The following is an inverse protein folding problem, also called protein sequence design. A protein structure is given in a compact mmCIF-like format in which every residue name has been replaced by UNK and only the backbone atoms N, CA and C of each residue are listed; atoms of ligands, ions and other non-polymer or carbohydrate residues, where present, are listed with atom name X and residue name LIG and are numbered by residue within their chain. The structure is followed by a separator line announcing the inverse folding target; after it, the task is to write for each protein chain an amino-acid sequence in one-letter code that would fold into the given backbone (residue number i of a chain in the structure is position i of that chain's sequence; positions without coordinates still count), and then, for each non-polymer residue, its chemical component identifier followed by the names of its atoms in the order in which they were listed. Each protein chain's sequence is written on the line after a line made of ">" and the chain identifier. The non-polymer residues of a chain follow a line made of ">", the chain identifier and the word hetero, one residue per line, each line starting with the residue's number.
data_IF_699257044443
#
_entry.id   IF_699257044443
#
_cell.length_a   1.000
_cell.length_b   1.000
_cell.length_c   1.000
_cell.angle_alpha   90.00
_cell.angle_beta   90.00
_cell.angle_gamma   90.00
#
_symmetry.space_group_name_H-M   'P 1'
#
loop_
_entity.id
_entity.type
_entity.pdbx_description
1 polymer ?
#
# COMPACT_ATOMS: atom_id res chain seq x y z
N UNK A 1 11.72 -6.53 -7.27
CA UNK A 1 10.63 -5.56 -7.59
C UNK A 1 9.66 -6.65 -7.50
N UNK A 2 8.29 -5.84 -7.21
CA UNK A 2 6.62 -5.92 -6.84
C UNK A 2 6.15 -5.70 -7.80
N UNK A 3 5.28 -6.81 -8.49
CA UNK A 3 4.52 -6.66 -9.67
C UNK A 3 3.32 -6.94 -9.61
N UNK A 4 2.67 -5.75 -9.28
CA UNK A 4 0.97 -5.99 -9.31
C UNK A 4 0.41 -6.61 -10.27
N UNK A 5 -0.51 -7.94 -10.49
CA UNK A 5 -0.83 -8.08 -11.43
C UNK A 5 -2.23 -7.42 -11.88
N UNK A 6 -2.75 -7.25 -13.31
CA UNK A 6 -3.99 -6.15 -13.88
C UNK A 6 -4.97 -5.92 -12.54
N UNK A 7 -5.44 -4.87 -12.28
CA UNK A 7 -6.26 -4.20 -11.89
C UNK A 7 -6.97 -3.22 -12.41
N UNK A 8 -8.05 -4.04 -13.48
CA UNK A 8 -8.88 -3.36 -14.20
C UNK A 8 -10.48 -3.56 -13.87
N UNK A 9 -11.44 -2.89 -14.28
CA UNK A 9 -12.55 -2.92 -14.47
C UNK A 9 -13.43 -2.43 -15.31
N UNK A 10 -14.73 -1.93 -14.72
CA UNK A 10 -15.37 -1.66 -15.64
C UNK A 10 -15.34 0.52 -15.32
N UNK A 11 -14.81 0.43 -14.05
CA UNK A 11 -14.46 1.70 -13.86
C UNK A 11 -12.77 2.53 -14.16
N UNK A 12 -11.76 1.18 -15.01
CA UNK A 12 -10.91 1.31 -15.63
C UNK A 12 -10.99 0.47 -16.85
N UNK A 13 -11.81 1.58 -17.88
CA UNK A 13 -11.84 0.45 -19.40
C UNK A 13 -10.83 0.35 -19.79
N UNK A 14 -10.68 -0.35 -20.54
CA UNK A 14 -9.36 -1.03 -21.53
C UNK A 14 -9.94 -0.99 -23.32
N UNK A 15 -9.64 0.17 -23.74
CA UNK A 15 -10.36 -0.13 -25.38
C UNK A 15 -10.30 -1.00 -25.95
N UNK A 16 -9.32 -2.04 -25.77
CA UNK A 16 -9.15 -3.51 -26.55
C UNK A 16 -9.51 -4.34 -26.04
N UNK A 17 -10.28 -4.05 -24.21
CA UNK A 17 -10.76 -5.03 -23.81
C UNK A 17 -12.08 -4.66 -23.37
N UNK A 18 -13.26 -4.81 -24.09
CA UNK A 18 -14.39 -3.80 -23.75
C UNK A 18 -15.20 -4.84 -22.74
N UNK A 19 -15.47 -4.11 -20.82
CA UNK A 19 -15.85 -4.92 -20.24
C UNK A 19 -17.58 -4.29 -20.49
N UNK A 20 -18.59 -5.33 -20.00
CA UNK A 20 -20.11 -4.94 -19.38
C UNK A 20 -20.15 -3.51 -18.93
N UNK A 21 -21.09 -2.61 -19.09
CA UNK A 21 -21.27 -1.45 -18.01
C UNK A 21 -22.04 -1.79 -16.59
N UNK A 22 -21.43 -1.35 -15.55
CA UNK A 22 -21.92 -1.99 -14.46
C UNK A 22 -22.41 -0.75 -13.39
N UNK A 23 -23.71 -0.88 -12.74
CA UNK A 23 -24.07 0.55 -12.08
C UNK A 23 -23.45 0.77 -11.05
N UNK A 24 -22.34 0.18 -10.17
CA UNK A 24 -21.32 0.40 -9.41
C UNK A 24 -19.99 -0.14 -10.20
N UNK A 25 -19.19 0.06 -10.90
CA UNK A 25 -18.08 -0.03 -11.60
C UNK A 25 -16.90 -0.22 -10.53
N UNK A 26 -17.06 0.23 -9.50
CA UNK A 26 -15.60 0.31 -8.72
C UNK A 26 -16.28 -0.92 -7.72
N UNK A 27 -17.33 -1.56 -7.46
CA UNK A 27 -17.99 -2.36 -6.45
C UNK A 27 -17.65 -3.31 -7.11
N UNK A 28 -17.73 -3.86 -8.85
CA UNK A 28 -18.15 -4.88 -9.35
C UNK A 28 -16.90 -5.35 -10.18
N UNK A 29 -16.87 -6.37 -11.20
CA UNK A 29 -16.07 -7.49 -11.55
C UNK A 29 -14.75 -6.62 -12.09
N UNK A 30 -13.31 -6.30 -11.20
CA UNK A 30 -12.43 -5.93 -11.09
C UNK A 30 -11.49 -6.64 -10.44
N UNK A 31 -9.84 -6.63 -10.89
CA UNK A 31 -8.89 -7.14 -10.35
C UNK A 31 -9.08 -8.82 -10.44
N UNK A 32 -8.83 -9.11 -9.14
CA UNK A 32 -9.00 -10.33 -9.07
C UNK A 32 -10.04 -11.40 -9.70
N UNK A 33 -11.36 -10.77 -9.33
CA UNK A 33 -12.54 -11.21 -9.70
C UNK A 33 -12.42 -10.85 -10.94
N UNK A 34 -12.06 -10.57 -12.24
CA UNK A 34 -11.90 -10.08 -13.58
C UNK A 34 -11.24 -11.04 -13.97
N UNK A 35 -9.85 -11.49 -13.34
CA UNK A 35 -8.75 -11.94 -14.38
C UNK A 35 -8.84 -13.61 -13.72
N UNK A 36 -9.75 -13.61 -12.80
CA UNK A 36 -9.98 -15.24 -12.48
C UNK A 36 -11.41 -15.64 -13.16
N UNK A 37 -12.20 -14.54 -13.62
CA UNK A 37 -13.11 -14.84 -14.92
C UNK A 37 -13.00 -14.95 -16.43
N UNK A 38 -11.22 -14.24 -16.27
CA UNK A 38 -10.62 -14.29 -17.55
C UNK A 38 -9.21 -14.70 -17.46
N UNK A 39 -9.37 -16.16 -17.48
CA UNK A 39 -8.46 -16.73 -16.92
C UNK A 39 -6.90 -16.65 -18.13
N UNK A 40 -7.12 -16.17 -19.36
CA UNK A 40 -6.46 -16.50 -20.25
C UNK A 40 -5.53 -14.92 -20.21
N UNK A 41 -5.96 -14.01 -19.35
CA UNK A 41 -5.15 -12.52 -19.65
C UNK A 41 -4.60 -13.30 -18.14
N UNK A 42 -5.03 -13.47 -17.10
CA UNK A 42 -4.22 -13.68 -15.67
C UNK A 42 -2.57 -14.80 -16.61
N UNK A 43 -3.02 -16.22 -17.23
CA UNK A 43 -1.91 -16.94 -17.33
C UNK A 43 -1.09 -15.99 -18.51
N UNK A 44 -1.49 -15.16 -19.40
CA UNK A 44 0.06 -14.38 -19.85
C UNK A 44 0.17 -13.28 -19.29
N UNK A 45 -0.02 -12.71 -18.13
CA UNK A 45 1.02 -12.08 -17.49
C UNK A 45 1.63 -12.98 -16.38
N UNK A 46 1.51 -13.28 -15.68
CA UNK A 46 1.81 -14.73 -14.87
C UNK A 46 3.38 -15.78 -15.68
N UNK A 47 2.65 -15.96 -16.84
CA UNK A 47 3.77 -16.61 -17.52
C UNK A 47 4.85 -14.99 -18.02
N UNK A 48 4.66 -14.07 -17.82
CA UNK A 48 5.75 -13.11 -18.29
C UNK A 48 6.35 -12.38 -17.17
N UNK A 49 5.80 -12.50 -16.10
CA UNK A 49 6.43 -12.30 -14.18
C UNK A 49 7.01 -13.66 -14.11
N UNK A 50 7.06 -14.74 -14.22
CA UNK A 50 7.40 -15.85 -13.72
C UNK A 50 8.94 -15.94 -14.83
N UNK A 51 8.77 -15.76 -16.27
CA UNK A 51 9.89 -15.74 -17.08
C UNK A 51 10.83 -14.29 -16.23
N UNK A 52 10.76 -13.13 -15.95
CA UNK A 52 11.71 -12.34 -15.38
C UNK A 52 11.81 -13.11 -13.96
N UNK A 53 11.64 -13.51 -13.51
CA UNK A 53 11.58 -14.14 -12.27
C UNK A 53 12.98 -14.98 -12.64
N UNK A 54 13.57 -15.65 -13.45
CA UNK A 54 14.67 -16.21 -13.67
C UNK A 54 15.51 -15.90 -13.48
N UNK A 55 15.82 -14.20 -13.94
CA UNK A 55 16.78 -13.65 -13.26
C UNK A 55 16.80 -12.22 -12.73
N UNK A 56 15.85 -11.51 -12.88
CA UNK A 56 15.67 -11.13 -11.49
C UNK A 56 14.70 -11.22 -10.42
N UNK A 57 14.88 -10.68 -9.03
CA UNK A 57 14.29 -10.50 -7.83
C UNK A 57 12.99 -9.87 -7.66
N UNK A 58 11.79 -10.75 -8.30
CA UNK A 58 10.20 -10.45 -8.58
C UNK A 58 9.35 -10.91 -7.36
N UNK A 59 8.35 -10.27 -6.96
CA UNK A 59 7.42 -10.70 -5.93
C UNK A 59 6.11 -10.50 -7.42
N UNK A 60 4.77 -11.43 -6.83
CA UNK A 60 3.66 -11.32 -7.54
C UNK A 60 2.53 -11.03 -6.38
N UNK A 61 2.26 -9.81 -6.73
CA UNK A 61 1.01 -8.79 -5.99
C UNK A 61 -0.40 -9.46 -6.48
N UNK A 62 -1.03 -9.80 -5.53
CA UNK A 62 -2.57 -9.85 -6.23
C UNK A 62 -3.62 -9.03 -5.51
N UNK A 63 -3.92 -7.88 -6.52
CA UNK A 63 -4.92 -6.78 -5.63
C UNK A 63 -6.64 -7.43 -5.96
N UNK A 64 -7.16 -7.11 -5.15
CA UNK A 64 -8.71 -6.92 -4.94
C UNK A 64 -9.33 -8.42 -4.37
N UNK A 65 -8.66 -9.04 -3.68
CA UNK A 65 -8.65 -10.34 -2.67
C UNK A 65 -9.83 -10.07 -1.71
N UNK A 66 -10.75 -10.82 -1.98
CA UNK A 66 -12.14 -10.82 -1.10
C UNK A 66 -11.71 -11.71 -0.09
N UNK A 67 -10.89 -12.84 0.08
CA UNK A 67 -10.51 -14.17 1.34
C UNK A 67 -9.57 -14.77 0.47
N UNK A 68 -9.86 -16.15 1.21
CA UNK A 68 -8.89 -16.92 0.69
C UNK A 68 -8.89 -17.70 -0.54
N UNK A 69 -10.54 -17.75 -0.86
CA UNK A 69 -10.93 -18.72 -1.64
C UNK A 69 -10.27 -18.29 -3.18
N UNK A 70 -10.19 -16.92 -3.33
CA UNK A 70 -9.50 -15.88 -4.45
C UNK A 70 -8.14 -16.27 -4.08
N UNK A 71 -7.79 -16.27 -2.92
CA UNK A 71 -5.81 -16.32 -3.33
C UNK A 71 -5.93 -17.48 -3.30
N UNK A 72 -6.32 -18.55 -3.17
CA UNK A 72 -6.25 -20.02 -3.75
C UNK A 72 -6.32 -20.45 -4.69
N UNK A 73 -7.40 -19.98 -5.59
CA UNK A 73 -7.56 -19.66 -6.48
C UNK A 73 -6.25 -19.08 -7.70
N UNK A 74 -6.02 -17.70 -7.04
CA UNK A 74 -5.35 -16.99 -7.74
C UNK A 74 -3.52 -18.09 -7.94
N UNK A 75 -3.20 -18.80 -6.69
CA UNK A 75 -1.89 -19.65 -6.48
C UNK A 75 -1.95 -20.77 -7.41
N UNK A 76 -3.53 -21.24 -8.07
CA UNK A 76 -3.01 -22.30 -8.67
C UNK A 76 -3.09 -21.81 -10.06
N UNK A 77 -3.81 -20.91 -10.38
CA UNK A 77 -3.12 -20.28 -11.79
C UNK A 77 -1.99 -19.74 -11.63
N UNK A 78 -0.88 -19.31 -10.65
CA UNK A 78 0.55 -19.65 -10.81
C UNK A 78 1.15 -20.72 -10.83
N UNK A 79 0.81 -21.81 -10.39
CA UNK A 79 1.06 -23.05 -10.55
C UNK A 79 0.75 -23.86 -11.78
N UNK A 80 -0.31 -23.48 -12.35
CA UNK A 80 -0.52 -23.59 -13.60
C UNK A 80 0.84 -22.84 -14.60
N UNK A 81 1.04 -21.57 -14.96
CA UNK A 81 1.50 -20.97 -15.79
C UNK A 81 3.39 -21.54 -15.35
N UNK A 82 3.23 -22.17 -14.12
CA UNK A 82 4.95 -22.71 -13.82
C UNK A 82 4.99 -23.88 -14.84
N UNK A 83 3.74 -24.91 -14.49
CA UNK A 83 3.69 -26.30 -15.27
C UNK A 83 3.96 -25.77 -16.94
N UNK A 84 3.01 -24.66 -17.20
CA UNK A 84 3.43 -24.36 -18.83
C UNK A 84 4.77 -24.15 -19.06
N UNK A 85 5.41 -23.01 -18.50
CA UNK A 85 6.48 -22.99 -18.66
C UNK A 85 7.67 -23.54 -18.05
N UNK A 86 7.98 -25.02 -17.47
CA UNK A 86 8.42 -26.20 -17.23
C UNK A 86 8.38 -27.23 -18.68
N UNK A 87 6.95 -27.50 -18.63
CA UNK A 87 6.67 -28.13 -19.72
C UNK A 87 7.39 -27.77 -21.46
N UNK A 88 7.28 -26.47 -20.96
CA UNK A 88 8.13 -25.29 -22.77
C UNK A 88 9.96 -25.52 -22.46
N UNK A 89 10.10 -25.85 -21.03
CA UNK A 89 11.57 -25.96 -21.23
C UNK A 89 11.93 -24.33 -20.51
N UNK A 90 11.08 -23.74 -20.06
CA UNK A 90 11.31 -22.02 -20.11
C UNK A 90 12.18 -22.02 -18.07
N UNK A 91 13.01 -21.19 -18.32
CA UNK A 91 13.43 -20.92 -16.67
C UNK A 91 12.24 -19.85 -16.33
N UNK A 92 12.07 -20.05 -14.41
CA UNK A 92 11.54 -18.82 -13.47
C UNK A 92 11.66 -19.81 -11.96
N UNK A 93 11.91 -18.80 -11.64
CA UNK A 93 11.72 -18.63 -9.80
C UNK A 93 10.70 -19.98 -9.48
N UNK A 94 10.85 -20.91 -9.09
CA UNK A 94 9.43 -21.73 -8.43
C UNK A 94 8.95 -21.59 -7.15
N UNK A 95 9.89 -20.36 -6.37
CA UNK A 95 9.46 -19.83 -5.21
C UNK A 95 9.13 -18.29 -5.63
N UNK A 96 9.06 -18.09 -6.40
CA UNK A 96 8.63 -16.94 -6.54
C UNK A 96 7.93 -16.17 -5.42
N UNK A 97 8.04 -15.24 -4.65
CA UNK A 97 7.09 -14.47 -3.33
C UNK A 97 5.88 -13.78 -3.90
N UNK A 98 4.66 -14.23 -3.33
CA UNK A 98 3.14 -14.09 -3.45
C UNK A 98 2.81 -13.05 -2.39
N UNK A 99 2.90 -11.98 -2.51
CA UNK A 99 1.42 -10.91 -1.67
C UNK A 99 0.05 -10.63 -1.77
N UNK A 100 -0.12 -10.47 -0.77
CA UNK A 100 -2.32 -9.78 -0.48
C UNK A 100 -1.73 -8.29 -0.91
N UNK A 101 -2.57 -7.59 -1.60
CA UNK A 101 -2.83 -6.16 -1.45
C UNK A 101 -4.25 -6.58 -0.48
N UNK A 102 -4.21 -5.17 0.49
CA UNK A 102 -5.29 -5.35 1.72
C UNK A 102 -5.83 -4.19 0.76
N UNK A 103 -7.05 -4.15 0.42
CA UNK A 103 -7.86 -2.53 -0.10
C UNK A 103 -9.38 -2.77 0.02
N UNK A 104 -9.98 -4.48 0.19
CA UNK A 104 -11.01 -4.91 0.58
C UNK A 104 -11.23 -5.10 2.28
N UNK A 105 -12.23 -4.44 3.03
CA UNK A 105 -12.54 -4.23 4.12
C UNK A 105 -12.74 -6.10 4.51
N UNK A 106 -12.67 -7.08 3.40
CA UNK A 106 -13.28 -8.11 4.02
C UNK A 106 -11.71 -9.20 4.42
N UNK A 107 -10.68 -8.56 3.47
CA UNK A 107 -9.45 -9.48 3.24
C UNK A 107 -8.94 -8.55 4.74
N UNK A 108 -9.06 -6.78 5.10
CA UNK A 108 -8.39 -6.42 6.08
C UNK A 108 -9.01 -7.20 7.58
N UNK A 109 -10.21 -7.69 7.27
CA UNK A 109 -10.64 -8.49 8.69
C UNK A 109 -10.16 -9.91 8.89
N UNK A 110 -9.61 -10.33 7.64
CA UNK A 110 -9.21 -11.92 7.33
C UNK A 110 -7.53 -11.59 7.46
N UNK A 111 -6.56 -10.65 7.31
CA UNK A 111 -5.91 -10.78 7.49
C UNK A 111 -4.87 -11.64 8.06
N UNK A 112 -5.19 -11.93 9.03
CA UNK A 112 -4.33 -13.15 9.88
C UNK A 112 -4.63 -14.62 9.36
N UNK A 113 -5.43 -14.95 8.53
CA UNK A 113 -5.88 -15.76 8.00
C UNK A 113 -5.20 -16.04 6.44
N UNK A 114 -4.69 -14.71 6.10
CA UNK A 114 -4.19 -15.01 4.49
C UNK A 114 -2.59 -14.25 4.99
N UNK A 115 -2.53 -13.99 6.25
CA UNK A 115 -1.07 -14.26 6.30
C UNK A 115 -0.22 -15.84 6.60
N UNK A 116 -0.84 -16.70 6.82
CA UNK A 116 -0.85 -18.34 6.62
C UNK A 116 0.01 -18.49 5.51
N UNK A 117 -0.78 -17.98 4.16
CA UNK A 117 -0.56 -18.24 3.17
C UNK A 117 0.06 -17.43 2.01
N UNK A 118 0.41 -16.02 2.11
CA UNK A 118 1.13 -15.39 1.38
C UNK A 118 2.42 -15.45 2.07
N UNK A 119 3.15 -14.34 1.63
CA UNK A 119 4.93 -14.09 1.98
C UNK A 119 4.92 -12.45 2.32
N UNK A 120 4.12 -11.88 1.86
CA UNK A 120 3.97 -10.38 2.60
C UNK A 120 2.65 -9.88 1.98
N UNK A 121 2.23 -8.25 2.84
CA UNK A 121 1.55 -7.68 2.15
C UNK A 121 1.66 -6.14 1.82
N UNK A 122 0.59 -5.58 0.89
CA UNK A 122 0.75 -4.43 0.13
C UNK A 122 -0.75 -3.38 1.02
N UNK A 123 -1.02 -2.53 1.51
CA UNK A 123 -2.34 -2.02 1.83
C UNK A 123 -2.33 -0.64 0.80
N UNK A 124 -3.30 -0.96 0.26
CA UNK A 124 -4.13 -0.13 -1.09
C UNK A 124 -5.06 0.54 -0.19
N UNK A 125 -4.22 2.06 0.22
CA UNK A 125 -5.03 2.75 1.06
C UNK A 125 -6.01 3.30 0.17
N UNK A 126 -5.85 3.63 -1.11
CA UNK A 126 -6.98 4.83 -1.87
C UNK A 126 -8.56 3.74 -1.93
N UNK A 127 -8.40 2.61 -2.17
CA UNK A 127 -9.28 1.28 -2.39
C UNK A 127 -10.24 1.10 -1.02
N UNK A 128 -9.56 0.97 -0.16
CA UNK A 128 -9.33 0.52 1.26
C UNK A 128 -10.48 1.53 2.26
N UNK A 129 -9.90 3.11 2.01
CA UNK A 129 -10.45 3.97 2.73
C UNK A 129 -11.58 4.04 2.10
N UNK A 130 -12.14 4.17 0.52
CA UNK A 130 -13.17 4.28 -0.53
C UNK A 130 -14.26 2.96 0.16
N UNK A 131 -13.93 2.13 0.60
CA UNK A 131 -14.87 0.86 0.73
C UNK A 131 -15.36 0.87 2.19
N UNK A 132 -14.39 1.15 2.95
CA UNK A 132 -14.45 1.27 4.54
C UNK A 132 -15.33 2.55 4.41
N UNK A 133 -15.30 3.86 4.10
CA UNK A 133 -16.39 4.42 4.51
C UNK A 133 -17.64 4.56 3.37
N UNK A 134 -17.57 3.77 2.51
CA UNK A 134 -18.70 3.64 1.35
C UNK A 134 -18.58 4.95 0.74
N UNK A 135 -17.77 5.21 0.29
CA UNK A 135 -17.44 6.83 -0.43
C UNK A 135 -16.64 6.90 -1.38
N UNK A 136 -17.30 7.63 -2.23
CA UNK A 136 -17.09 7.60 -3.66
C UNK A 136 -15.48 8.52 -3.46
N UNK A 137 -14.15 8.21 -3.66
CA UNK A 137 -12.67 9.15 -3.98
C UNK A 137 -12.85 10.15 -5.01
N UNK A 138 -13.98 9.58 -5.94
CA UNK A 138 -13.41 10.50 -7.04
C UNK A 138 -14.36 11.37 -7.28
N UNK A 139 -15.44 11.59 -6.60
CA UNK A 139 -16.61 12.62 -5.81
C UNK A 139 -16.10 13.51 -5.50
N UNK A 140 -16.00 14.87 -6.87
CA UNK A 140 -16.06 16.38 -6.67
C UNK A 140 -16.73 17.24 -5.70
N UNK A 141 -17.68 16.09 -4.86
CA UNK A 141 -18.88 16.97 -4.14
C UNK A 141 -18.32 17.21 -2.46
N UNK A 142 -18.51 18.35 -2.05
CA UNK A 142 -18.48 19.01 -0.79
C UNK A 142 -18.98 18.07 -0.18
N UNK A 143 -20.05 17.33 0.10
CA UNK A 143 -20.19 16.75 0.84
C UNK A 143 -19.46 15.01 1.18
N UNK A 144 -18.08 15.11 -0.12
CA UNK A 144 -17.62 13.72 -0.06
C UNK A 144 -17.20 13.40 1.58
N UNK A 145 -17.18 12.16 1.77
CA UNK A 145 -17.00 11.96 3.27
C UNK A 145 -15.89 10.59 3.03
N UNK A 146 -15.47 10.85 1.77
CA UNK A 146 -14.07 10.10 1.63
C UNK A 146 -12.69 10.91 2.23
N UNK A 147 -12.30 10.41 3.19
CA UNK A 147 -11.18 11.02 4.69
C UNK A 147 -10.06 9.94 5.05
N UNK A 148 -9.38 10.03 4.40
CA UNK A 148 -7.78 9.05 5.35
C UNK A 148 -7.78 9.32 6.47
N UNK A 149 -7.84 10.49 7.38
CA UNK A 149 -7.65 10.58 9.03
C UNK A 149 -9.29 10.00 9.37
N UNK A 150 -10.24 10.07 8.91
CA UNK A 150 -11.23 9.06 9.46
C UNK A 150 -10.89 7.88 10.64
N UNK A 151 -11.32 8.26 12.37
CA UNK A 151 -10.65 7.23 13.02
C UNK A 151 -10.60 5.67 13.03
N UNK A 152 -11.87 5.41 11.81
CA UNK A 152 -11.92 3.83 11.74
C UNK A 152 -11.01 2.94 10.63
N UNK A 153 -11.16 4.27 9.71
CA UNK A 153 -9.28 4.16 8.74
C UNK A 153 -7.95 3.92 9.87
N UNK A 154 -7.77 4.69 10.60
CA UNK A 154 -6.72 4.60 10.78
C UNK A 154 -6.90 3.79 12.30
N UNK A 155 -7.75 3.40 12.30
CA UNK A 155 -7.79 2.08 13.40
C UNK A 155 -7.39 0.67 12.81
N UNK A 156 -8.25 0.45 11.66
CA UNK A 156 -7.87 -0.79 10.32
C UNK A 156 -6.59 -0.68 10.11
N UNK A 157 -5.86 0.92 9.72
CA UNK A 157 -4.47 0.53 9.14
C UNK A 157 -3.39 0.52 10.66
N UNK A 158 -3.43 0.68 11.64
CA UNK A 158 -3.21 0.29 12.53
C UNK A 158 -3.03 -1.42 13.14
N UNK A 159 -4.66 -1.93 13.35
CA UNK A 159 -4.47 -3.37 13.12
C UNK A 159 -4.17 -4.45 12.16
N UNK A 160 -3.77 -3.76 10.54
CA UNK A 160 -3.21 -4.56 10.01
C UNK A 160 -1.92 -4.26 9.89
N UNK A 161 -1.06 -3.20 10.48
CA UNK A 161 0.22 -2.81 10.55
C UNK A 161 0.84 -4.26 11.81
N UNK A 162 -0.14 -4.14 13.04
CA UNK A 162 0.22 -4.63 14.15
C UNK A 162 0.18 -6.51 14.26
N UNK A 163 -1.43 -7.07 13.19
CA UNK A 163 -1.09 -8.40 12.66
C UNK A 163 0.00 -9.06 11.60
N UNK A 164 0.16 -8.05 11.05
CA UNK A 164 0.82 -8.44 9.87
C UNK A 164 2.46 -8.60 10.75
N UNK A 165 2.65 -7.68 11.88
CA UNK A 165 3.68 -7.87 12.93
C UNK A 165 3.91 -8.97 13.49
N UNK A 166 2.72 -9.77 13.80
CA UNK A 166 2.30 -10.62 15.21
C UNK A 166 2.89 -12.05 14.12
N UNK A 167 2.60 -11.85 12.59
CA UNK A 167 2.41 -13.44 11.74
C UNK A 167 3.92 -13.37 11.07
N UNK A 168 4.65 -11.89 11.47
CA UNK A 168 6.20 -12.02 11.04
C UNK A 168 6.46 -11.89 9.03
N UNK A 169 5.23 -10.86 9.06
CA UNK A 169 4.90 -10.43 7.47
C UNK A 169 5.36 -8.96 7.25
N UNK A 170 6.22 -9.37 5.80
CA UNK A 170 5.96 -7.35 5.60
C UNK A 170 5.43 -7.40 5.04
N UNK A 171 4.99 -5.64 5.48
CA UNK A 171 3.91 -5.18 4.99
C UNK A 171 4.83 -3.50 4.34
N UNK A 172 3.82 -3.06 3.38
CA UNK A 172 3.67 -1.87 2.92
C UNK A 172 2.83 -1.15 2.96
N UNK A 173 2.51 -0.07 2.63
CA UNK A 173 1.59 0.78 2.58
C UNK A 173 1.70 1.45 1.08
N UNK A 174 1.07 1.31 0.13
CA UNK A 174 0.87 2.42 -1.13
C UNK A 174 -0.58 3.39 -1.27
N UNK A 175 -0.77 3.94 -2.64
CA UNK A 175 -1.50 4.73 -2.60
C UNK A 175 -1.17 6.65 -2.01
N UNK A 176 -2.22 7.74 -2.48
CA UNK A 176 -2.28 9.05 -1.80
C UNK A 176 -1.39 9.48 -0.69
N UNK A 177 -1.85 8.23 0.30
CA UNK A 177 -1.84 8.98 1.64
C UNK A 177 0.00 8.38 2.08
N UNK A 178 0.64 7.15 1.09
CA UNK A 178 1.71 7.03 1.17
C UNK A 178 2.67 8.19 0.96
N UNK A 179 2.25 9.00 -0.16
CA UNK A 179 3.09 9.94 -0.94
C UNK A 179 2.88 10.53 -0.91
N UNK A 180 2.20 11.61 0.23
CA UNK A 180 1.84 13.02 1.19
C UNK A 180 2.79 12.58 2.44
N UNK A 181 3.76 13.33 2.21
CA UNK A 181 4.81 13.57 3.32
C UNK A 181 3.87 14.15 4.51
N UNK A 182 2.80 14.58 4.88
CA UNK A 182 1.93 15.42 6.26
C UNK A 182 1.46 13.69 6.62
N UNK A 183 1.38 12.45 6.04
CA UNK A 183 0.88 10.81 6.96
C UNK A 183 2.10 10.44 7.45
N UNK A 184 3.10 11.18 6.69
CA UNK A 184 4.60 9.86 7.01
C UNK A 184 4.60 10.07 9.00
N UNK A 185 4.61 10.40 9.29
CA UNK A 185 5.06 10.36 10.83
C UNK A 185 3.72 9.41 11.25
N UNK A 186 2.70 9.58 10.83
CA UNK A 186 1.48 8.91 11.56
C UNK A 186 1.86 7.53 10.94
N UNK A 187 1.89 7.09 9.79
CA UNK A 187 2.15 6.03 9.07
C UNK A 187 3.39 5.34 9.60
N UNK A 188 4.59 5.78 10.03
CA UNK A 188 5.70 5.50 11.29
C UNK A 188 5.32 5.00 12.71
N UNK A 189 4.57 5.49 12.70
CA UNK A 189 3.84 5.45 14.03
C UNK A 189 2.74 4.01 14.55
N UNK A 190 1.86 4.24 13.55
CA UNK A 190 0.82 2.76 13.53
C UNK A 190 1.62 1.36 12.77
N UNK A 191 3.26 1.56 12.90
CA UNK A 191 3.84 0.13 12.73
C UNK A 191 4.56 0.04 11.55
N UNK A 192 4.22 1.06 10.22
CA UNK A 192 4.38 0.76 8.56
C UNK A 192 5.95 1.18 9.13
N UNK A 193 6.91 0.05 7.74
CA UNK A 193 7.73 0.21 7.73
C UNK A 193 8.51 0.51 6.30
N UNK A 194 7.34 0.29 5.05
CA UNK A 194 7.74 0.45 4.18
C UNK A 194 6.38 1.44 3.62
N UNK A 195 6.65 2.03 2.42
CA UNK A 195 6.24 3.03 1.33
C UNK A 195 6.16 2.73 0.56
N UNK A 196 5.38 2.30 -0.34
CA UNK A 196 5.69 3.02 -2.13
C UNK A 196 4.47 3.76 -2.13
N UNK A 197 5.53 5.09 -3.12
CA UNK A 197 5.31 5.93 -3.20
C UNK A 197 5.56 6.44 -4.62
N UNK A 198 4.87 7.85 -4.95
CA UNK A 198 5.15 8.48 -6.52
C UNK A 198 6.33 8.85 -6.76
N UNK A 199 6.93 8.46 -7.53
CA UNK A 199 8.31 8.86 -8.11
C UNK A 199 8.56 10.51 -7.97
N UNK A 200 7.76 11.23 -7.95
CA UNK A 200 8.12 12.56 -7.97
C UNK A 200 7.68 13.13 -6.39
N UNK A 201 7.44 11.93 -5.39
CA UNK A 201 7.25 12.62 -3.79
C UNK A 201 8.21 12.19 -3.34
N UNK A 202 9.37 11.09 -3.73
CA UNK A 202 10.11 10.16 -3.09
C UNK A 202 11.12 11.56 -2.02
N UNK A 203 11.62 12.20 -2.68
CA UNK A 203 12.07 13.50 -1.98
C UNK A 203 11.45 13.94 -1.09
N UNK A 204 10.39 13.92 -0.95
CA UNK A 204 9.64 14.79 0.52
C UNK A 204 9.50 13.75 0.82
N UNK A 205 8.67 12.10 0.73
CA UNK A 205 8.54 11.67 2.17
C UNK A 205 9.95 10.72 2.69
N UNK A 206 10.91 10.96 1.87
CA UNK A 206 12.11 10.43 2.23
C UNK A 206 12.82 11.81 3.61
N UNK A 207 12.70 12.95 2.79
CA UNK A 207 13.13 14.12 3.78
C UNK A 207 11.99 14.29 5.08
N UNK A 208 10.52 14.06 5.22
CA UNK A 208 9.85 13.33 6.26
C UNK A 208 10.13 12.70 7.11
N UNK A 209 10.42 11.48 6.53
CA UNK A 209 11.15 9.92 7.07
C UNK A 209 12.06 10.60 7.75
N UNK A 210 13.16 11.07 7.55
CA UNK A 210 14.38 11.33 8.10
C UNK A 210 14.34 12.74 9.10
N UNK A 211 13.27 13.35 9.10
CA UNK A 211 13.16 14.59 10.16
C UNK A 211 12.25 13.97 11.35
N UNK A 212 11.54 12.63 11.12
CA UNK A 212 10.41 12.12 12.18
C UNK A 212 11.49 11.05 13.03
N UNK A 213 11.27 10.87 14.45
CA UNK A 213 11.84 10.07 15.25
C UNK A 213 10.59 8.91 15.68
N UNK A 214 11.25 7.45 15.34
CA UNK A 214 9.98 6.47 15.72
C UNK A 214 9.18 6.55 17.10
N UNK A 215 10.22 7.24 17.96
CA UNK A 215 9.47 7.42 19.32
C UNK A 215 8.32 8.79 19.34
N UNK A 216 8.53 10.11 18.68
CA UNK A 216 7.69 10.53 18.46
C UNK A 216 6.62 10.44 17.47
N UNK A 217 6.84 9.35 16.50
CA UNK A 217 5.97 8.52 15.48
C UNK A 217 4.87 7.67 16.32
N UNK A 218 5.30 7.19 17.29
CA UNK A 218 4.30 6.42 17.99
C UNK A 218 3.60 7.22 18.63
N UNK A 219 4.32 8.46 20.03
CA UNK A 219 3.46 9.32 20.69
C UNK A 219 2.83 9.85 20.18
N UNK A 220 2.41 10.21 18.46
CA UNK A 220 1.38 10.91 17.72
C UNK A 220 0.38 9.90 17.30
N UNK A 221 0.84 8.62 16.85
CA UNK A 221 -0.25 7.79 16.64
C UNK A 221 -1.28 6.96 18.09
N UNK A 222 -0.52 7.21 18.81
CA UNK A 222 -1.30 6.95 20.33
C UNK A 222 -2.02 8.24 20.49
N UNK A 223 -1.78 9.33 20.79
CA UNK A 223 -2.87 10.20 20.77
C UNK A 223 -4.22 10.16 19.48
N UNK A 224 -3.69 10.05 18.48
CA UNK A 224 -4.27 10.06 17.17
C UNK A 224 -5.33 8.60 17.27
N UNK A 225 -5.03 7.59 17.84
CA UNK A 225 -5.93 6.62 17.93
C UNK A 225 -6.91 6.69 19.52
N UNK A 226 -6.85 7.17 20.31
CA UNK A 226 -7.51 7.47 21.42
C UNK A 226 -8.76 8.58 20.70
N UNK A 227 -8.55 9.41 19.95
CA UNK A 227 -9.87 10.38 19.12
C UNK A 227 -10.91 9.47 18.46
N UNK A 228 -11.41 9.95 18.66
CA UNK A 228 -13.09 9.48 17.75
C UNK A 228 -13.74 10.27 16.79
N UNK A 229 -13.52 11.16 16.32
CA UNK A 229 -14.10 12.31 15.81
C UNK A 229 -12.79 12.58 14.68
N UNK A 230 -13.40 12.76 13.16
CA UNK A 230 -12.00 13.08 12.30
C UNK A 230 -11.78 14.43 12.44
N UNK A 231 -12.89 15.46 12.91
CA UNK A 231 -12.84 16.52 13.07
C UNK A 231 -11.16 16.92 14.12
N UNK A 232 -11.34 15.95 15.48
CA UNK A 232 -10.27 16.11 16.25
C UNK A 232 -8.65 15.85 15.79
N UNK A 233 -9.13 14.27 14.96
CA UNK A 233 -8.03 13.45 14.14
C UNK A 233 -7.00 14.86 13.40
N UNK A 234 -7.60 15.59 12.18
CA UNK A 234 -7.48 16.59 11.79
C UNK A 234 -6.99 17.26 12.51
N UNK A 235 -7.41 17.82 13.19
CA UNK A 235 -6.58 19.16 14.26
C UNK A 235 -5.34 18.52 14.77
N UNK A 236 -5.33 17.42 15.28
CA UNK A 236 -4.28 16.79 15.77
C UNK A 236 -2.73 16.50 14.79
N UNK A 237 -3.77 16.63 13.84
CA UNK A 237 -2.24 15.91 12.50
C UNK A 237 -2.27 17.38 12.14
N UNK A 238 -2.92 18.18 11.92
CA UNK A 238 -2.60 19.58 11.89
C UNK A 238 -1.55 20.27 12.63
N UNK A 239 -1.46 20.09 14.08
CA UNK A 239 -0.99 21.06 15.05
C UNK A 239 0.56 20.06 15.16
N UNK A 240 0.39 18.85 15.14
CA UNK A 240 1.89 17.76 15.04
C UNK A 240 2.35 18.49 13.65
N UNK A 241 2.44 18.60 12.79
CA UNK A 241 2.32 19.33 11.39
C UNK A 241 2.62 21.13 11.16
N UNK A 242 1.67 21.76 11.63
CA UNK A 242 2.76 23.03 12.04
C UNK A 242 4.47 23.27 13.08
N UNK A 243 3.88 22.39 14.08
CA UNK A 243 5.20 22.55 15.02
C UNK A 243 6.60 21.07 14.53
N UNK A 244 6.36 20.30 13.73
CA UNK A 244 7.26 19.26 12.96
C UNK A 244 7.40 18.89 11.84
N UNK A 245 6.60 19.53 10.94
CA UNK A 245 6.72 19.17 9.22
C UNK A 245 7.81 19.64 8.84
N UNK A 246 8.67 19.14 7.85
CA UNK A 246 9.40 19.52 6.93
C UNK A 246 9.25 20.86 6.29
N UNK A 247 9.62 21.85 7.09
CA UNK A 247 10.37 23.02 6.08
C UNK A 247 10.25 23.27 4.76
N UNK A 248 9.16 23.57 3.93
CA UNK A 248 8.70 23.48 2.60
C UNK A 248 10.02 24.51 1.94
N UNK A 249 10.74 23.40 0.76
CA UNK A 249 11.98 24.19 -0.34
C UNK A 249 11.77 25.33 -0.13
N UNK A 250 10.26 25.75 -1.00
CA UNK A 250 10.54 26.99 -1.26
C UNK A 250 10.83 28.33 0.22
N UNK A 251 11.07 27.94 1.23
CA UNK A 251 11.20 29.12 2.36
C UNK A 251 12.34 28.96 2.75
N UNK A 252 13.24 28.18 2.32
CA UNK A 252 14.79 28.23 2.11
C UNK A 252 15.46 29.40 1.49
N UNK A 253 15.45 30.13 2.23
CA UNK A 253 16.59 31.52 1.65
C UNK A 253 17.85 30.82 1.71
N UNK A 254 18.41 31.62 0.56
CA UNK A 254 19.91 30.60 0.54
C UNK A 254 21.14 30.34 1.94
N UNK A 255 20.94 30.87 3.02
CA UNK A 255 21.26 31.18 4.31
C UNK A 255 21.09 30.39 5.11
N UNK A 256 20.03 29.94 5.01
CA UNK A 256 19.45 28.19 5.91
C UNK A 256 19.85 26.84 5.80
N UNK A 257 20.10 27.23 4.13
CA UNK A 257 20.78 25.49 3.51
C UNK A 257 22.20 25.20 4.16
N UNK A 258 22.99 26.37 4.26
CA UNK A 258 24.39 26.27 5.03
C UNK A 258 24.28 25.47 5.86
N UNK A 259 23.31 26.04 7.22
CA UNK A 259 23.36 25.31 8.52
C UNK A 259 22.87 24.18 8.45
N UNK A 260 21.69 23.25 8.03
CA UNK A 260 21.01 22.02 7.76
C UNK A 260 22.12 20.67 7.47
N UNK A 261 23.53 21.30 6.71
CA UNK A 261 24.31 20.43 6.17
C UNK A 261 24.72 19.92 7.29
N UNK A 262 25.45 20.86 8.39
CA UNK A 262 26.85 20.50 9.87
C UNK A 262 25.57 19.98 10.75
N UNK A 263 24.09 20.14 10.93
CA UNK A 263 23.49 19.71 12.42
C UNK A 263 23.09 18.07 12.69
N UNK A 264 22.66 17.63 11.50
CA UNK A 264 22.43 16.25 11.37
C UNK A 264 22.95 15.29 11.41
N UNK A 265 24.28 14.83 12.41
CA UNK A 265 24.50 13.28 12.34
C UNK A 265 24.30 12.92 13.07
N UNK A 266 23.80 13.10 14.45
CA UNK A 266 23.17 12.19 15.55
C UNK A 266 21.68 11.32 15.23
N UNK A 267 21.04 11.57 14.66
CA UNK A 267 19.16 10.78 15.10
C UNK A 267 19.29 10.12 13.61
N UNK A 268 20.08 10.37 12.49
CA UNK A 268 19.70 9.52 11.52
C UNK A 268 20.18 7.96 11.34
N UNK A 269 20.56 7.43 12.22
CA UNK A 269 21.27 6.46 12.23
C UNK A 269 19.98 5.16 12.72
N UNK A 270 19.23 5.65 13.26
CA UNK A 270 17.80 4.83 13.79
C UNK A 270 16.65 4.21 12.45
N UNK A 271 16.61 5.28 11.94
CA UNK A 271 15.73 5.35 10.91
C UNK A 271 16.24 4.91 9.82
N UNK A 272 17.57 5.10 9.53
CA UNK A 272 18.62 4.38 8.91
C UNK A 272 18.29 2.63 8.62
N UNK A 273 17.87 1.78 9.64
CA UNK A 273 18.03 0.72 9.94
C UNK A 273 16.62 -0.03 9.21
N UNK A 274 15.81 0.78 9.52
CA UNK A 274 14.00 0.26 9.21
C UNK A 274 13.55 0.20 7.71
N UNK A 275 14.62 0.75 6.51
CA UNK A 275 13.96 1.02 5.23
C UNK A 275 15.09 0.39 4.61
N UNK A 276 16.12 -0.24 4.84
CA UNK A 276 16.81 -0.87 4.09
C UNK A 276 16.61 -2.11 3.92
N UNK A 277 15.56 -2.34 3.87
CA UNK A 277 15.66 -3.75 2.90
C UNK A 277 14.29 -4.10 2.12
N UNK A 278 14.52 -3.47 0.67
CA UNK A 278 13.70 -4.03 -0.36
C UNK A 278 14.01 -3.43 -1.82
#
# INVERSE_FOLDING_TARGET
>A
TVIRVLDVGSDKPLSYFPLPREANPTLGCRGMRLLLAHPAILQTQLRAILRLSASHPVAILLPMLDGLDDLRAAKAAIDTAQGELAASGQSFNPRIPVGAMIETPSAAVLIERLADEVDFFSVGSNDLVQFLLAADRISEDEHSTYEPLHPAVIQVLATLATSAGRKGKPISLCGEIASDPFYTKLLIGLGFRSLSVSPNRILDVKHAIRSTSVRDAEELAARILALSSTRDTRACMSEDWSRHGPVSSNELDSSTARQLVSGGRRGARDAQRCFAAL
#
